data_IF_995479831444
#
_entry.id   IF_995479831444
#
_cell.length_a   1.000
_cell.length_b   1.000
_cell.length_c   1.000
_cell.angle_alpha   90.00
_cell.angle_beta   90.00
_cell.angle_gamma   90.00
#
_symmetry.space_group_name_H-M   'P 1'
#
loop_
_entity.id
_entity.type
_entity.pdbx_description
1 polymer ?
#
# COMPACT_ATOMS: atom_id res chain seq x y z
N UNK A 1 7.69 -15.88 16.36
CA UNK A 1 8.20 -15.67 14.72
C UNK A 1 6.93 -14.85 14.13
N UNK A 2 7.68 -13.88 13.17
CA UNK A 2 6.69 -12.93 12.17
C UNK A 2 6.28 -14.42 11.20
N UNK A 3 5.25 -13.63 10.95
CA UNK A 3 4.47 -14.31 9.98
C UNK A 3 5.07 -13.63 8.79
N UNK A 4 5.29 -13.85 7.00
CA UNK A 4 5.11 -12.87 6.06
C UNK A 4 4.31 -13.09 5.30
N UNK A 5 3.95 -12.34 4.31
CA UNK A 5 2.40 -12.74 3.57
C UNK A 5 3.11 -13.79 2.76
N UNK A 6 3.92 -14.42 2.84
CA UNK A 6 4.84 -15.52 2.17
C UNK A 6 4.11 -16.95 2.26
N UNK A 7 3.78 -16.70 3.37
CA UNK A 7 3.68 -17.88 4.16
C UNK A 7 1.80 -18.26 4.65
N UNK A 8 1.54 -16.83 3.54
CA UNK A 8 -0.50 -17.11 3.70
C UNK A 8 -1.11 -17.60 2.36
N UNK A 9 -2.30 -18.38 2.57
CA UNK A 9 -2.90 -18.39 1.36
C UNK A 9 -4.25 -17.48 1.39
N UNK A 10 -3.94 -16.53 0.46
CA UNK A 10 -4.99 -15.67 0.23
C UNK A 10 -6.43 -15.87 -0.94
N UNK A 11 -6.00 -16.98 -1.50
CA UNK A 11 -7.22 -16.79 -2.70
C UNK A 11 -8.49 -16.81 -2.45
N UNK A 12 -9.34 -16.07 -2.95
CA UNK A 12 -10.45 -16.28 -2.51
C UNK A 12 -11.28 -15.50 -1.12
N UNK A 13 -9.68 -14.71 -0.89
CA UNK A 13 -10.18 -13.82 0.88
C UNK A 13 -10.31 -12.65 0.21
N UNK A 14 -10.65 -11.92 1.14
CA UNK A 14 -10.84 -10.47 1.53
C UNK A 14 -9.80 -10.11 2.50
N UNK A 15 -8.70 -9.17 1.89
CA UNK A 15 -7.24 -9.19 2.95
C UNK A 15 -7.67 -7.79 3.14
N UNK A 16 -7.61 -7.28 4.77
CA UNK A 16 -7.05 -5.87 4.86
C UNK A 16 -5.84 -5.35 5.01
N UNK A 17 -5.00 -4.75 3.84
CA UNK A 17 -3.56 -3.97 3.46
C UNK A 17 -3.65 -2.99 3.92
N UNK A 18 -2.54 -2.32 4.58
CA UNK A 18 -2.48 -1.31 5.71
C UNK A 18 -1.07 -0.94 4.92
N UNK A 19 -1.42 -0.10 3.92
CA UNK A 19 -0.76 0.94 3.10
C UNK A 19 0.05 2.46 3.19
N UNK A 20 1.16 3.19 2.90
CA UNK A 20 1.78 3.99 3.04
C UNK A 20 1.41 4.87 1.84
N UNK A 21 -0.19 5.39 2.03
CA UNK A 21 -0.28 6.29 0.97
C UNK A 21 0.07 8.12 1.04
N UNK A 22 1.16 7.86 2.65
CA UNK A 22 1.18 9.69 2.48
C UNK A 22 2.33 10.36 1.64
N UNK A 23 1.33 10.35 0.57
CA UNK A 23 2.12 10.93 -0.94
C UNK A 23 2.19 12.81 -0.30
N UNK A 24 2.59 13.62 -1.12
CA UNK A 24 2.91 14.80 -1.94
C UNK A 24 1.88 15.48 -2.36
N UNK A 25 1.02 16.62 -2.39
CA UNK A 25 -0.09 16.87 -3.36
C UNK A 25 0.53 18.61 -3.66
N UNK A 26 -0.09 18.74 -4.62
CA UNK A 26 -0.14 20.21 -5.17
C UNK A 26 -0.92 20.80 -4.59
N UNK A 27 -1.07 22.15 -4.87
CA UNK A 27 -2.57 22.81 -4.51
C UNK A 27 -3.80 22.61 -4.60
N UNK A 28 -3.40 22.00 -6.14
CA UNK A 28 -5.62 21.11 -6.65
C UNK A 28 -5.43 20.10 -6.10
N UNK A 29 -4.86 19.83 -5.08
CA UNK A 29 -4.44 18.29 -4.89
C UNK A 29 -4.47 17.03 -5.75
N UNK A 30 -3.59 17.34 -6.43
CA UNK A 30 -2.96 15.99 -7.19
C UNK A 30 -1.37 15.80 -7.03
N UNK A 31 -1.35 14.43 -6.68
CA UNK A 31 0.03 13.68 -6.90
C UNK A 31 1.04 14.25 -7.14
N UNK A 32 2.03 15.28 -6.42
CA UNK A 32 3.11 15.28 -7.27
C UNK A 32 4.41 14.79 -7.29
N UNK A 33 4.25 13.51 -6.19
CA UNK A 33 5.24 12.63 -6.71
C UNK A 33 4.65 10.80 -5.63
N UNK A 34 4.73 9.86 -6.63
CA UNK A 34 4.36 8.68 -6.54
C UNK A 34 4.98 7.61 -5.94
N UNK A 35 5.89 7.69 -5.92
CA UNK A 35 7.50 6.77 -5.24
C UNK A 35 6.57 5.82 -4.13
N UNK A 36 6.12 6.49 -2.99
CA UNK A 36 5.03 5.50 -2.31
C UNK A 36 3.97 4.63 -2.67
N UNK A 37 3.68 5.15 -3.55
CA UNK A 37 2.39 4.07 -4.07
C UNK A 37 3.04 3.06 -5.20
N UNK A 38 4.16 3.13 -5.87
CA UNK A 38 4.62 2.26 -6.48
C UNK A 38 5.48 1.05 -5.72
N UNK A 39 6.42 1.71 -5.12
CA UNK A 39 7.48 0.68 -4.15
C UNK A 39 6.93 -0.52 -3.06
#
# INVERSE_FOLDING_TARGET
MKKSVRDLDVRGKTVLVRVDYNVPLDKQGRVTDATRIVA
#
